data_IF_897221245899
#
_entry.id   IF_897221245899
#
_cell.length_a   1.000
_cell.length_b   1.000
_cell.length_c   1.000
_cell.angle_alpha   90.00
_cell.angle_beta   90.00
_cell.angle_gamma   90.00
#
_symmetry.space_group_name_H-M   'P 1'
#
loop_
_entity.id
_entity.type
_entity.pdbx_description
1 polymer ?
#
# COMPACT_ATOMS: atom_id res chain seq x y z
N UNK A 1 -8.19 3.53 30.90
CA UNK A 1 -9.20 3.80 29.57
C UNK A 1 -7.63 4.55 28.06
N UNK A 2 -6.56 4.49 28.83
CA UNK A 2 -5.64 5.10 28.05
C UNK A 2 -4.93 3.86 27.22
N UNK A 3 -5.10 2.65 27.43
CA UNK A 3 -4.42 1.60 26.97
C UNK A 3 -5.10 1.04 25.32
N UNK A 4 -6.61 1.26 25.53
CA UNK A 4 -7.23 0.42 24.17
C UNK A 4 -6.91 1.63 23.03
N UNK A 5 -6.93 2.56 23.12
CA UNK A 5 -6.36 3.72 21.88
C UNK A 5 -5.40 3.41 21.19
N UNK A 6 -4.27 3.19 22.15
CA UNK A 6 -2.88 2.94 21.72
C UNK A 6 -3.00 1.04 20.97
N UNK A 7 -3.55 0.89 21.25
CA UNK A 7 -3.62 -0.65 20.65
C UNK A 7 -4.32 -0.63 18.66
N UNK A 8 -5.21 0.23 19.36
CA UNK A 8 -6.03 0.48 18.22
C UNK A 8 -4.95 1.70 17.23
N UNK A 9 -4.69 2.73 17.32
CA UNK A 9 -3.56 2.77 16.56
C UNK A 9 -1.97 2.18 16.35
N UNK A 10 -1.97 1.40 17.01
CA UNK A 10 -0.67 0.49 16.81
C UNK A 10 -1.40 -0.52 15.50
N UNK A 11 -2.64 -0.94 15.78
CA UNK A 11 -3.27 -1.89 15.18
C UNK A 11 -3.70 -1.47 13.87
N UNK A 12 -4.26 0.09 13.84
CA UNK A 12 -4.59 0.82 12.57
C UNK A 12 -3.02 0.94 11.96
N UNK A 13 -1.84 1.81 12.54
CA UNK A 13 -0.58 1.08 12.21
C UNK A 13 -0.06 0.45 11.15
N UNK A 14 -0.50 -0.67 11.85
CA UNK A 14 0.07 -1.76 11.04
C UNK A 14 -0.88 -1.94 9.79
N UNK A 15 -2.04 -1.44 9.99
CA UNK A 15 -3.07 -1.48 8.75
C UNK A 15 -2.61 -0.52 7.55
N UNK A 16 -1.31 0.17 7.88
CA UNK A 16 -0.99 1.32 6.82
C UNK A 16 -0.13 0.86 5.95
N UNK A 17 -0.71 0.54 5.19
CA UNK A 17 -0.27 -0.17 3.40
C UNK A 17 1.02 1.05 3.47
N UNK A 18 2.21 0.58 3.41
CA UNK A 18 2.83 1.12 2.50
C UNK A 18 3.38 0.40 1.09
N UNK A 19 2.66 1.72 0.04
CA UNK A 19 2.86 1.15 -1.14
C UNK A 19 4.25 0.51 -1.80
N UNK A 20 5.35 1.73 -1.53
CA UNK A 20 6.55 1.24 -1.41
C UNK A 20 7.34 0.68 -0.57
N UNK A 21 8.28 -0.18 -0.50
CA UNK A 21 9.59 -0.53 0.34
C UNK A 21 10.42 0.77 0.45
N UNK A 22 11.05 1.54 0.70
CA UNK A 22 11.71 2.37 0.62
C UNK A 22 13.04 1.56 0.79
N UNK A 23 13.68 0.63 0.62
CA UNK A 23 14.76 0.05 0.73
C UNK A 23 14.77 -0.46 -1.37
N UNK A 24 13.42 -0.43 -1.86
CA UNK A 24 13.86 -0.42 -3.53
C UNK A 24 14.22 1.27 -4.15
N UNK A 25 13.08 2.17 -3.14
CA UNK A 25 14.14 3.86 -3.57
C UNK A 25 15.23 3.96 -3.35
N UNK A 26 15.55 3.47 -2.65
CA UNK A 26 17.07 3.59 -1.80
C UNK A 26 17.99 2.79 -2.59
N UNK A 27 17.66 1.55 -2.95
CA UNK A 27 18.65 1.33 -3.85
C UNK A 27 18.70 1.85 -5.54
N UNK A 28 17.40 2.63 -6.13
CA UNK A 28 17.36 3.44 -7.37
C UNK A 28 18.22 4.41 -7.04
N UNK A 29 18.01 5.13 -6.17
CA UNK A 29 18.73 5.96 -5.68
C UNK A 29 20.59 6.06 -5.92
N UNK A 30 20.54 5.15 -4.50
CA UNK A 30 22.61 4.45 -5.12
C UNK A 30 22.81 4.30 -5.88
N UNK A 31 22.02 3.56 -7.39
CA UNK A 31 22.28 3.28 -8.58
C UNK A 31 22.24 4.50 -9.52
N UNK A 32 21.94 5.40 -9.13
CA UNK A 32 21.12 7.12 -9.98
C UNK A 32 22.25 8.26 -9.54
N UNK A 33 22.61 7.73 -8.42
CA UNK A 33 23.82 8.76 -8.18
C UNK A 33 23.01 9.90 -7.23
N UNK A 34 21.86 9.63 -6.62
CA UNK A 34 21.22 10.21 -5.61
C UNK A 34 21.18 10.21 -4.04
N UNK A 35 21.40 10.36 -3.37
CA UNK A 35 21.59 10.87 -1.89
C UNK A 35 20.65 11.18 -0.83
N UNK A 36 20.58 10.75 0.38
CA UNK A 36 20.10 11.06 1.69
C UNK A 36 18.11 11.43 1.04
N UNK A 37 17.99 10.06 0.85
CA UNK A 37 16.49 9.68 0.42
C UNK A 37 15.77 10.06 2.32
N UNK A 38 14.47 10.73 2.33
CA UNK A 38 13.80 11.02 3.32
C UNK A 38 12.46 10.94 2.85
N UNK A 39 11.62 10.71 3.67
CA UNK A 39 10.29 10.59 3.19
C UNK A 39 9.77 11.85 4.34
N UNK A 40 8.54 12.46 3.40
CA UNK A 40 7.78 13.54 4.19
C UNK A 40 6.64 13.24 4.36
N UNK A 41 5.61 12.31 3.40
CA UNK A 41 4.55 11.77 3.79
C UNK A 41 4.74 10.95 2.77
N UNK A 42 3.29 9.73 2.84
CA UNK A 42 2.65 8.50 1.53
C UNK A 42 3.43 8.87 0.96
N UNK A 43 3.99 7.76 0.16
CA UNK A 43 4.01 8.15 -1.67
C UNK A 43 5.05 9.47 -2.34
N UNK A 44 5.25 9.99 -0.99
CA UNK A 44 6.50 11.64 -1.05
C UNK A 44 7.57 11.49 -1.13
N UNK A 45 8.39 10.89 -1.72
CA UNK A 45 9.95 10.37 -1.53
C UNK A 45 10.57 11.79 -2.07
N UNK A 46 11.74 12.43 -1.23
CA UNK A 46 12.13 13.59 -2.06
C UNK A 46 14.02 12.95 -1.23
N UNK A 47 14.93 12.74 -2.50
CA UNK A 47 16.38 12.69 -1.91
C UNK A 47 16.96 13.92 -3.37
N UNK A 48 18.15 13.87 -3.02
CA UNK A 48 19.26 14.83 -3.37
C UNK A 48 19.57 14.67 -4.63
N UNK A 49 18.98 15.00 -6.00
CA UNK A 49 19.87 14.84 -7.31
C UNK A 49 21.80 15.13 -7.12
N UNK A 50 22.41 14.19 -8.15
CA UNK A 50 23.46 14.30 -8.11
C UNK A 50 24.20 15.73 -8.46
N UNK A 51 25.01 16.10 -7.45
CA UNK A 51 25.86 17.38 -7.74
C UNK A 51 24.53 18.68 -7.48
N UNK A 52 23.58 18.49 -6.76
CA UNK A 52 22.48 18.89 -6.41
C UNK A 52 22.55 19.67 -4.77
N UNK A 53 22.65 20.90 -4.13
CA UNK A 53 22.36 21.02 -2.74
C UNK A 53 21.10 20.91 -2.27
N UNK A 54 19.94 20.38 -2.71
CA UNK A 54 18.45 20.74 -2.47
C UNK A 54 17.80 19.66 -3.00
N UNK A 55 17.03 19.46 -2.36
CA UNK A 55 16.12 17.64 -2.17
C UNK A 55 15.40 18.15 -3.21
N UNK A 56 14.84 17.44 -4.26
CA UNK A 56 13.66 17.33 -5.34
C UNK A 56 12.63 16.37 -4.67
N UNK A 57 11.43 16.26 -5.66
CA UNK A 57 10.80 15.09 -5.49
C UNK A 57 11.22 13.89 -6.64
N UNK A 58 10.88 13.02 -6.30
CA UNK A 58 11.47 11.45 -7.21
C UNK A 58 10.01 11.80 -7.76
N UNK A 59 10.79 11.53 -9.42
CA UNK A 59 9.75 11.66 -9.81
C UNK A 59 8.77 10.34 -9.97
N UNK A 60 7.07 10.74 -10.40
CA UNK A 60 6.06 9.25 -10.07
C UNK A 60 6.01 8.22 -10.79
N UNK A 61 7.12 8.90 -12.18
CA UNK A 61 7.46 7.84 -12.92
C UNK A 61 8.53 6.90 -13.13
N UNK A 62 8.75 7.49 -12.10
CA UNK A 62 10.46 6.55 -12.08
C UNK A 62 9.69 5.18 -10.57
N UNK A 63 8.94 6.10 -9.88
CA UNK A 63 8.28 5.31 -9.11
C UNK A 63 7.61 3.91 -9.45
N UNK A 64 7.19 4.41 -10.48
CA UNK A 64 6.14 3.47 -10.65
C UNK A 64 7.37 2.46 -12.05
N UNK A 65 7.82 3.02 -12.77
CA UNK A 65 9.26 1.50 -12.71
C UNK A 65 9.74 0.96 -12.17
N UNK A 66 10.23 1.48 -11.08
CA UNK A 66 10.40 0.57 -9.56
C UNK A 66 9.68 0.21 -9.26
N UNK A 67 8.29 0.49 -9.54
CA UNK A 67 7.06 -0.48 -8.70
C UNK A 67 7.02 -2.06 -9.81
N UNK A 68 6.73 -1.44 -10.86
CA UNK A 68 6.67 -2.32 -12.29
C UNK A 68 7.90 -3.69 -12.43
N UNK A 69 8.80 -2.80 -12.12
CA UNK A 69 10.76 -3.85 -12.03
C UNK A 69 10.63 -5.01 -11.11
N UNK A 70 10.10 -4.40 -9.49
CA UNK A 70 9.90 -5.17 -8.45
C UNK A 70 8.53 -5.86 -7.98
N UNK A 71 7.44 -5.33 -8.54
CA UNK A 71 6.21 -5.85 -8.91
C UNK A 71 5.48 -5.18 -7.15
N UNK A 72 4.29 -6.40 -6.95
CA UNK A 72 3.45 -5.62 -6.05
C UNK A 72 4.46 -5.47 -4.53
N UNK A 73 4.11 -4.82 -3.40
CA UNK A 73 4.73 -4.98 -2.40
C UNK A 73 3.67 -6.18 -1.60
N UNK A 74 4.25 -6.62 -0.53
CA UNK A 74 3.79 -7.95 0.19
C UNK A 74 2.58 -7.34 1.07
N UNK A 75 2.70 -6.27 0.86
CA UNK A 75 1.41 -5.60 1.77
C UNK A 75 0.15 -5.41 0.83
N UNK A 76 0.41 -5.03 -0.03
CA UNK A 76 -0.58 -5.38 -1.33
C UNK A 76 -1.51 -6.93 -1.75
N UNK A 77 -0.26 -7.16 -1.59
CA UNK A 77 -0.45 -9.04 -2.04
C UNK A 77 -0.84 -9.70 -0.83
N UNK A 78 -0.77 -9.35 0.30
CA UNK A 78 -1.58 -10.19 1.19
C UNK A 78 -3.31 -9.39 1.27
N UNK A 79 -3.20 -8.16 1.21
CA UNK A 79 -4.76 -7.35 0.95
C UNK A 79 -5.49 -8.00 -0.21
N UNK A 80 -4.74 -8.25 -1.65
CA UNK A 80 -5.61 -8.80 -2.56
C UNK A 80 -5.81 -10.09 -2.05
N UNK A 81 -4.84 -11.12 -1.58
CA UNK A 81 -4.89 -12.25 -1.07
C UNK A 81 -6.44 -12.18 -0.15
N UNK A 82 -6.26 -11.44 0.66
CA UNK A 82 -7.59 -11.75 1.72
C UNK A 82 -8.88 -11.29 1.01
N UNK A 83 -9.33 -10.09 0.09
CA UNK A 83 -10.36 -9.87 -0.86
C UNK A 83 -10.46 -11.18 -1.25
N UNK A 84 -9.80 -12.20 -2.23
CA UNK A 84 -9.80 -13.01 -2.89
C UNK A 84 -10.62 -14.54 -1.90
N UNK A 85 -9.79 -14.22 -1.20
CA UNK A 85 -10.19 -15.77 0.65
C UNK A 85 -11.52 -15.23 0.76
N UNK A 86 -11.68 -13.70 1.78
CA UNK A 86 -13.49 -13.23 1.86
C UNK A 86 -14.24 -13.65 0.91
N UNK A 87 -14.22 -13.36 -0.71
CA UNK A 87 -14.82 -13.32 -1.20
C UNK A 87 -15.45 -14.89 -1.64
N UNK A 88 -14.16 -15.87 -1.71
CA UNK A 88 -14.87 -17.26 -1.57
C UNK A 88 -15.55 -17.70 -0.35
N UNK A 89 -14.96 -17.29 0.62
CA UNK A 89 -16.11 -17.45 1.79
C UNK A 89 -17.25 -16.87 2.28
N UNK A 90 -17.60 -15.72 1.41
CA UNK A 90 -18.72 -14.91 1.33
C UNK A 90 -19.46 -15.78 -0.02
N UNK A 91 -19.03 -17.12 -0.97
CA UNK A 91 -19.60 -17.31 -1.65
C UNK A 91 -20.06 -18.62 -1.09
N UNK A 92 -19.17 -19.48 -0.65
CA UNK A 92 -19.77 -20.55 0.21
C UNK A 92 -20.60 -20.89 1.47
N UNK A 93 -20.95 -19.30 2.20
CA UNK A 93 -21.70 -18.69 3.00
C UNK A 93 -23.15 -18.52 2.51
N UNK A 94 -22.85 -17.82 1.27
CA UNK A 94 -24.28 -17.41 0.42
C UNK A 94 -24.97 -19.02 0.13
N UNK A 95 -24.38 -20.40 -0.32
CA UNK A 95 -24.85 -21.26 -0.81
C UNK A 95 -25.27 -22.40 0.60
N UNK A 96 -24.69 -22.61 1.91
CA UNK A 96 -25.11 -22.32 2.82
C UNK A 96 -26.57 -21.92 3.57
N UNK A 97 -26.73 -20.61 3.79
CA UNK A 97 -27.14 -19.64 4.57
C UNK A 97 -28.47 -19.16 3.66
N UNK A 98 -28.63 -19.70 2.20
CA UNK A 98 -29.06 -19.41 1.17
C UNK A 98 -29.61 -17.65 1.25
N UNK A 99 -29.05 -17.13 1.88
CA UNK A 99 -29.56 -15.45 1.64
C UNK A 99 -27.78 -14.70 1.13
N UNK A 100 -28.59 -13.78 0.38
CA UNK A 100 -27.88 -12.97 -0.39
C UNK A 100 -26.45 -11.79 0.34
N UNK A 101 -26.90 -11.62 1.57
CA UNK A 101 -26.62 -10.80 2.48
C UNK A 101 -24.76 -10.85 2.56
N UNK A 102 -24.55 -12.12 2.78
CA UNK A 102 -23.00 -12.10 2.63
C UNK A 102 -21.95 -11.91 1.38
N UNK A 103 -22.74 -12.01 0.31
CA UNK A 103 -22.25 -11.19 -1.24
C UNK A 103 -21.97 -9.75 -1.03
N UNK A 104 -23.02 -9.14 -0.66
CA UNK A 104 -22.75 -7.78 -0.44
C UNK A 104 -21.66 -7.04 0.22
N UNK A 105 -21.58 -8.06 1.61
CA UNK A 105 -20.58 -7.59 2.34
C UNK A 105 -19.26 -7.55 1.42
N UNK A 106 -18.89 -9.01 0.90
CA UNK A 106 -17.74 -9.54 0.08
C UNK A 106 -17.93 -8.36 -0.93
N UNK A 107 -18.93 -8.00 -1.92
CA UNK A 107 -18.58 -6.49 -2.73
C UNK A 107 -18.13 -5.21 -1.90
N UNK A 108 -18.62 -4.79 -1.21
CA UNK A 108 -18.17 -3.53 0.17
C UNK A 108 -16.90 -3.64 0.41
N UNK A 109 -16.61 -4.32 0.77
CA UNK A 109 -15.14 -4.93 1.18
C UNK A 109 -14.25 -4.94 0.31
N UNK A 110 -14.42 -5.73 -1.00
CA UNK A 110 -13.74 -5.56 -2.29
C UNK A 110 -13.61 -4.31 -2.73
N UNK A 111 -14.78 -3.43 -2.73
CA UNK A 111 -14.66 -1.62 -3.00
C UNK A 111 -13.47 -1.21 -2.11
N UNK A 112 -13.79 -1.68 -0.78
CA UNK A 112 -12.96 -0.68 0.25
C UNK A 112 -11.22 -0.76 -0.22
N UNK A 113 -11.06 -2.34 -0.11
CA UNK A 113 -9.49 -3.18 -0.36
C UNK A 113 -9.14 -2.10 -1.54
N UNK A 114 -10.19 -2.42 -2.81
CA UNK A 114 -9.53 -1.35 -4.29
C UNK A 114 -9.32 0.11 -4.00
N UNK A 115 -10.47 0.45 -3.29
CA UNK A 115 -9.98 2.09 -2.94
C UNK A 115 -8.61 2.28 -1.89
N UNK A 116 -8.47 1.45 -1.33
CA UNK A 116 -6.85 1.52 -0.64
C UNK A 116 -5.48 1.10 -1.73
N UNK A 117 -5.58 0.28 -2.82
CA UNK A 117 -5.09 -0.13 -3.19
C UNK A 117 -4.66 0.46 -4.64
N UNK A 118 -5.86 1.76 -5.29
CA UNK A 118 -5.49 2.83 -6.05
C UNK A 118 -4.81 3.59 -5.80
N UNK A 119 -3.71 4.10 -6.09
CA UNK A 119 -2.60 5.54 -5.60
C UNK A 119 -3.64 6.75 -6.31
N UNK A 120 -3.65 7.53 -5.53
CA UNK A 120 -4.06 8.72 -5.04
C UNK A 120 -2.90 9.35 -6.91
N UNK A 121 -3.04 9.06 -7.80
CA UNK A 121 -2.02 10.02 -8.60
C UNK A 121 -2.99 11.08 -8.70
N UNK A 122 -2.21 12.39 -8.15
CA UNK A 122 -2.30 13.44 -8.44
C UNK A 122 -1.67 14.18 -9.65
#
# INVERSE_FOLDING_TARGET
MHKTTQISQFLLANLMMNHYAIEWIEAWCLENGWTDLFVERRDNFWAFPPGCVMPEPIPTDVLRLIKAEKGQTKEEKLWSISAILGTVVAVLSTVFLKCPMPLVLAFAFNAVTVAQLELEDA
#
